data_IF_717581826970
#
_entry.id   IF_717581826970
#
_cell.length_a   1.000
_cell.length_b   1.000
_cell.length_c   1.000
_cell.angle_alpha   90.00
_cell.angle_beta   90.00
_cell.angle_gamma   90.00
#
_symmetry.space_group_name_H-M   'P 1'
#
loop_
_entity.id
_entity.type
_entity.pdbx_description
1 polymer ?
#
# COMPACT_ATOMS: atom_id res chain seq x y z
N UNK A 1 -14.65 14.19 43.18
CA UNK A 1 -15.91 13.69 41.97
C UNK A 1 -16.76 14.63 41.28
N UNK A 2 -16.62 15.08 40.38
CA UNK A 2 -17.17 15.65 39.87
C UNK A 2 -18.62 15.96 40.04
N UNK A 3 -19.54 16.56 39.94
CA UNK A 3 -20.95 16.19 39.85
C UNK A 3 -22.14 16.55 38.64
N UNK A 4 -22.49 15.19 38.60
CA UNK A 4 -23.44 14.68 37.47
C UNK A 4 -23.85 15.64 37.02
N UNK A 5 -23.78 16.56 35.42
CA UNK A 5 -24.36 17.53 35.10
C UNK A 5 -25.94 16.82 34.77
N UNK A 6 -27.12 17.90 34.42
CA UNK A 6 -28.46 17.28 34.01
C UNK A 6 -28.18 16.73 32.29
N UNK A 7 -27.16 17.41 31.38
CA UNK A 7 -26.71 17.16 30.03
C UNK A 7 -26.11 15.59 30.45
N UNK A 8 -25.47 15.00 31.30
CA UNK A 8 -24.84 13.65 31.13
C UNK A 8 -26.37 12.72 31.50
N UNK A 9 -26.41 13.34 32.43
CA UNK A 9 -27.95 12.00 33.12
C UNK A 9 -28.96 11.78 31.83
N UNK A 10 -28.77 12.82 31.08
CA UNK A 10 -30.01 12.78 30.05
C UNK A 10 -29.08 11.95 28.38
N UNK A 11 -27.63 12.21 28.72
CA UNK A 11 -26.89 11.28 27.61
C UNK A 11 -27.06 10.09 28.22
N UNK A 12 -26.95 9.27 29.27
CA UNK A 12 -26.93 8.28 29.91
C UNK A 12 -28.25 7.46 30.01
N UNK A 13 -28.99 8.29 30.42
CA UNK A 13 -30.61 7.94 30.33
C UNK A 13 -31.07 7.35 28.55
N UNK A 14 -30.70 8.13 27.87
CA UNK A 14 -30.59 7.64 26.49
C UNK A 14 -30.35 6.95 25.41
N UNK A 15 -28.88 6.39 26.36
CA UNK A 15 -28.06 5.16 25.80
C UNK A 15 -28.70 4.26 26.19
N UNK A 16 -29.15 4.19 28.09
CA UNK A 16 -29.74 3.13 28.65
C UNK A 16 -31.02 2.64 27.66
N UNK A 17 -31.97 3.74 27.36
CA UNK A 17 -33.01 3.33 26.41
C UNK A 17 -32.86 2.83 25.36
N UNK A 18 -32.00 3.35 24.38
CA UNK A 18 -31.47 2.86 23.31
C UNK A 18 -30.92 1.13 23.23
N UNK A 19 -30.11 0.95 24.07
CA UNK A 19 -29.57 -0.21 24.78
C UNK A 19 -30.55 -1.21 24.41
N UNK A 20 -31.87 -0.76 25.74
CA UNK A 20 -32.55 -1.66 26.39
C UNK A 20 -33.77 -2.10 25.17
N UNK A 21 -33.93 -0.82 23.92
CA UNK A 21 -34.59 -1.20 22.86
C UNK A 21 -33.98 -2.27 22.07
N UNK A 22 -32.56 -2.19 21.53
CA UNK A 22 -31.50 -2.74 20.86
C UNK A 22 -31.67 -4.36 21.89
N UNK A 23 -31.44 -4.42 22.71
CA UNK A 23 -31.77 -5.97 23.30
C UNK A 23 -32.63 -6.45 23.41
N UNK A 24 -34.32 -6.09 23.53
CA UNK A 24 -35.69 -6.38 23.08
C UNK A 24 -35.66 -7.16 21.68
N UNK A 25 -35.36 -6.43 20.68
CA UNK A 25 -35.42 -6.76 19.29
C UNK A 25 -34.07 -8.58 19.18
N UNK A 26 -33.53 -8.70 20.70
CA UNK A 26 -32.69 -9.96 20.77
C UNK A 26 -31.23 -10.07 20.02
N UNK A 27 -31.08 -8.22 19.95
CA UNK A 27 -29.21 -8.37 19.98
C UNK A 27 -28.78 -8.39 21.78
N UNK A 28 -27.49 -8.79 22.26
CA UNK A 28 -26.99 -9.24 22.97
C UNK A 28 -26.26 -7.74 22.68
N UNK A 29 -26.21 -7.09 22.97
CA UNK A 29 -25.23 -5.79 23.13
C UNK A 29 -23.91 -5.50 24.27
N UNK A 30 -24.36 -6.24 24.99
CA UNK A 30 -23.00 -6.89 26.01
C UNK A 30 -22.32 -7.84 25.25
N UNK A 31 -22.31 -8.61 24.34
CA UNK A 31 -21.52 -9.59 23.70
C UNK A 31 -21.04 -8.99 22.59
N UNK A 32 -21.69 -7.84 22.12
CA UNK A 32 -21.38 -7.10 21.44
C UNK A 32 -20.34 -6.61 21.27
N UNK A 33 -20.54 -5.81 22.26
CA UNK A 33 -19.70 -5.06 23.31
C UNK A 33 -18.28 -5.50 23.42
N UNK A 34 -17.82 -7.28 23.77
CA UNK A 34 -17.19 -8.09 24.32
C UNK A 34 -16.31 -8.50 23.65
N UNK A 35 -17.62 -8.66 22.00
CA UNK A 35 -16.40 -8.91 20.54
C UNK A 35 -15.84 -7.38 20.16
N UNK A 36 -14.90 -7.21 20.50
CA UNK A 36 -14.18 -6.70 20.33
C UNK A 36 -13.12 -7.07 19.34
N UNK A 37 -13.77 -7.34 18.04
CA UNK A 37 -12.84 -8.03 17.10
C UNK A 37 -11.47 -6.69 16.76
N UNK A 38 -10.09 -7.25 17.04
CA UNK A 38 -8.92 -6.47 17.24
C UNK A 38 -9.34 -6.29 15.33
N UNK A 39 -9.16 -5.22 14.78
CA UNK A 39 -8.93 -4.94 13.68
C UNK A 39 -7.92 -5.65 13.22
N UNK A 40 -7.49 -6.62 11.83
CA UNK A 40 -6.44 -6.74 11.70
C UNK A 40 -5.24 -5.32 11.25
N UNK A 41 -5.81 -4.38 11.26
CA UNK A 41 -4.28 -3.21 11.26
C UNK A 41 -4.34 -2.90 12.74
N UNK A 42 -4.76 -3.01 13.54
CA UNK A 42 -4.95 -2.72 15.30
C UNK A 42 -3.30 -3.00 15.52
N UNK A 43 -2.66 -1.45 15.96
CA UNK A 43 -1.22 -1.35 16.34
C UNK A 43 -0.22 -1.76 14.68
N UNK A 44 -0.61 -2.00 13.52
CA UNK A 44 0.16 -1.55 12.74
C UNK A 44 1.35 -0.25 12.58
N UNK A 45 2.11 -0.24 12.28
CA UNK A 45 2.76 0.76 11.47
C UNK A 45 1.90 1.67 9.70
N UNK A 46 1.78 2.47 9.82
CA UNK A 46 1.49 3.37 8.62
C UNK A 46 2.39 3.25 7.72
N UNK A 47 2.69 3.21 6.22
CA UNK A 47 3.22 3.81 5.62
C UNK A 47 2.87 4.50 4.10
N UNK A 48 3.16 5.71 4.22
CA UNK A 48 2.11 6.06 2.58
C UNK A 48 2.91 5.36 1.67
N UNK A 49 2.26 5.41 0.30
CA UNK A 49 2.54 5.09 -0.92
C UNK A 49 2.01 5.67 -2.29
N UNK A 50 2.41 5.24 -3.53
CA UNK A 50 1.60 5.63 -4.52
C UNK A 50 1.25 4.52 -5.01
N UNK A 51 -0.10 4.62 -5.67
CA UNK A 51 -0.61 3.18 -6.51
C UNK A 51 0.03 3.26 -8.30
N UNK A 52 0.42 2.10 -8.32
CA UNK A 52 1.46 1.93 -9.38
C UNK A 52 1.08 2.00 -10.96
N UNK A 53 -0.22 1.71 -10.61
CA UNK A 53 -1.10 1.74 -12.02
C UNK A 53 -1.15 2.61 -12.96
N UNK A 54 -1.26 4.13 -12.81
CA UNK A 54 -2.10 4.69 -13.53
C UNK A 54 -1.68 6.14 -12.92
N UNK A 55 -1.82 7.32 -13.97
CA UNK A 55 -1.22 8.54 -13.65
C UNK A 55 -1.86 9.08 -12.86
N UNK A 56 -3.01 9.11 -12.41
CA UNK A 56 -3.97 9.66 -11.76
C UNK A 56 -3.42 9.65 -9.96
N UNK A 57 -2.11 8.71 -9.68
CA UNK A 57 -1.30 9.03 -8.59
C UNK A 57 -2.12 8.69 -7.25
N UNK A 58 -3.36 8.02 -7.08
CA UNK A 58 -3.88 7.67 -5.90
C UNK A 58 -2.77 7.28 -4.55
N UNK A 59 -2.84 7.82 -3.84
CA UNK A 59 -2.28 7.46 -2.60
C UNK A 59 -2.81 6.62 -1.39
N UNK A 60 -1.73 5.67 -1.29
CA UNK A 60 -2.21 4.75 -0.42
C UNK A 60 -1.36 4.39 1.01
N UNK A 61 -1.88 4.10 1.93
CA UNK A 61 -1.86 3.81 2.92
C UNK A 61 -1.36 1.74 3.48
N UNK A 62 0.00 1.50 3.14
CA UNK A 62 0.68 0.13 3.62
C UNK A 62 0.77 -0.06 4.99
N UNK A 63 -0.25 -0.84 5.34
CA UNK A 63 -0.51 -1.02 7.21
C UNK A 63 1.02 -2.70 7.37
N UNK A 64 2.08 -2.67 8.21
CA UNK A 64 2.60 -3.31 8.68
C UNK A 64 2.72 -3.60 9.90
N UNK A 65 3.68 -5.04 9.80
CA UNK A 65 3.70 -5.39 11.40
C UNK A 65 5.08 -6.01 11.46
N UNK A 66 5.98 -5.80 12.36
CA UNK A 66 7.42 -6.65 12.32
C UNK A 66 6.60 -8.02 13.25
N UNK A 67 7.50 -8.91 12.81
CA UNK A 67 7.16 -10.35 13.39
C UNK A 67 8.94 -10.22 14.36
N UNK A 68 8.36 -11.32 15.06
CA UNK A 68 9.47 -11.42 16.23
C UNK A 68 10.84 -12.03 15.36
N UNK A 69 10.88 -12.50 14.21
CA UNK A 69 12.51 -12.77 13.60
C UNK A 69 12.70 -11.79 13.06
N UNK A 70 12.29 -10.48 12.81
CA UNK A 70 12.77 -9.01 12.80
C UNK A 70 11.92 -8.91 11.05
N UNK A 71 11.50 -9.80 10.30
CA UNK A 71 10.72 -9.51 9.08
C UNK A 71 9.80 -8.73 9.40
N UNK A 72 9.00 -8.37 8.59
CA UNK A 72 8.04 -7.59 8.57
C UNK A 72 7.18 -7.60 7.56
N UNK A 73 5.74 -8.05 7.84
CA UNK A 73 4.23 -8.54 7.29
C UNK A 73 3.91 -7.35 6.98
N UNK A 74 3.37 -7.52 5.47
CA UNK A 74 2.17 -6.81 4.76
C UNK A 74 1.29 -7.05 5.41
N UNK A 75 0.10 -6.22 6.21
CA UNK A 75 -1.27 -6.84 6.78
C UNK A 75 -2.54 -6.43 5.78
N UNK A 76 -2.26 -5.07 5.26
CA UNK A 76 -3.04 -4.51 4.64
C UNK A 76 -2.97 -3.06 3.31
N UNK A 77 -3.21 -2.85 2.06
CA UNK A 77 -3.35 -1.79 2.12
C UNK A 77 -4.46 -1.33 1.03
N UNK A 78 -4.45 0.25 1.79
CA UNK A 78 -5.89 1.04 1.66
C UNK A 78 -5.75 2.50 0.80
N UNK A 79 -7.15 2.83 0.35
CA UNK A 79 -6.08 4.24 -0.16
C UNK A 79 -6.24 5.44 1.20
N UNK A 80 -5.23 6.31 1.09
CA UNK A 80 -4.96 7.26 1.92
C UNK A 80 -6.44 8.29 2.19
N UNK A 81 -6.94 8.64 3.39
CA UNK A 81 -8.21 9.47 3.14
C UNK A 81 -7.63 11.29 3.35
N UNK A 82 -6.30 11.18 3.69
CA UNK A 82 -5.83 12.62 3.45
C UNK A 82 -5.38 12.59 2.17
N UNK A 83 -5.55 11.99 1.62
CA UNK A 83 -4.89 12.51 -0.17
C UNK A 83 -5.85 13.56 -0.53
N UNK A 84 -5.70 14.64 -1.15
CA UNK A 84 -7.11 15.02 -2.16
C UNK A 84 -7.25 14.71 -3.74
N UNK A 85 -6.01 13.87 -3.85
CA UNK A 85 -6.65 13.09 -5.19
C UNK A 85 -7.39 12.08 -5.13
N UNK A 86 -7.84 11.53 -4.04
CA UNK A 86 -8.67 10.35 -4.08
C UNK A 86 -9.25 10.03 -2.92
N UNK A 87 -8.95 11.02 -1.67
CA UNK A 87 -9.79 11.21 -0.35
C UNK A 87 -10.15 9.32 -0.04
N UNK A 88 -9.08 8.49 -0.12
CA UNK A 88 -9.31 6.99 0.11
C UNK A 88 -9.96 6.37 -0.61
N UNK A 89 -10.26 6.71 -1.29
CA UNK A 89 -10.90 5.87 -2.85
C UNK A 89 -9.59 4.99 -3.15
N UNK A 90 -10.51 3.81 -3.95
CA UNK A 90 -9.39 3.02 -4.66
C UNK A 90 -10.52 2.43 -5.90
N UNK A 91 -10.10 2.31 -7.40
CA UNK A 91 -10.37 1.92 -8.38
C UNK A 91 -9.89 0.24 -7.78
N UNK A 92 -10.65 -0.61 -8.64
CA UNK A 92 -10.73 -2.12 -8.50
C UNK A 92 -8.79 -2.47 -8.57
N UNK A 93 -8.39 -2.01 -9.73
CA UNK A 93 -6.87 -2.09 -9.83
C UNK A 93 -6.25 -1.75 -8.35
N UNK A 94 -6.22 -0.42 -7.64
CA UNK A 94 -5.63 0.11 -6.83
C UNK A 94 -6.24 -1.03 -5.10
N UNK A 95 -7.31 -0.91 -5.33
CA UNK A 95 -8.05 -1.76 -4.23
C UNK A 95 -7.10 -3.04 -3.87
N UNK A 96 -6.53 -3.89 -5.42
CA UNK A 96 -5.71 -5.06 -5.21
C UNK A 96 -4.47 -4.45 -5.13
N UNK A 97 -3.92 -3.98 -5.06
CA UNK A 97 -2.33 -3.43 -5.07
C UNK A 97 -2.05 -4.53 -3.63
N UNK A 98 -2.39 -4.76 -2.64
CA UNK A 98 -1.74 -6.23 -2.06
C UNK A 98 -1.58 -6.94 -2.61
N UNK A 99 -2.53 -7.44 -3.00
CA UNK A 99 -2.10 -8.76 -4.04
C UNK A 99 -0.91 -8.86 -5.11
N UNK A 100 -0.91 -7.68 -5.30
CA UNK A 100 -0.08 -7.45 -6.41
C UNK A 100 1.59 -7.53 -5.16
N UNK A 101 1.79 -7.26 -4.39
CA UNK A 101 2.86 -7.19 -3.42
C UNK A 101 3.24 -8.18 -3.04
N UNK A 102 2.52 -9.28 -2.48
CA UNK A 102 2.91 -10.30 -1.80
C UNK A 102 2.51 -11.26 -2.63
N UNK A 103 2.30 -11.41 -4.08
CA UNK A 103 2.08 -12.46 -5.51
C UNK A 103 3.21 -13.31 -5.28
N UNK A 104 3.33 -14.52 -4.82
CA UNK A 104 4.50 -15.42 -5.21
C UNK A 104 4.90 -15.20 -6.52
N UNK A 105 4.20 -14.87 -7.62
CA UNK A 105 4.53 -14.77 -8.90
C UNK A 105 5.52 -13.75 -9.54
N UNK A 106 5.29 -12.89 -8.47
CA UNK A 106 6.36 -11.75 -8.89
C UNK A 106 8.18 -12.29 -8.68
N UNK A 107 8.46 -11.39 -10.14
CA UNK A 107 9.58 -11.68 -10.31
C UNK A 107 10.65 -11.13 -9.44
N UNK A 108 11.50 -11.63 -8.47
CA UNK A 108 12.28 -11.03 -7.17
C UNK A 108 13.98 -10.90 -7.66
N UNK A 109 14.14 -11.61 -8.56
CA UNK A 109 15.44 -11.64 -9.12
C UNK A 109 15.24 -11.25 -10.99
N UNK A 110 16.78 -10.71 -11.17
CA UNK A 110 16.58 -9.94 -12.49
C UNK A 110 17.10 -11.46 -13.52
N UNK A 111 15.94 -11.64 -14.76
CA UNK A 111 16.27 -12.47 -15.29
C UNK A 111 17.33 -11.71 -17.15
N UNK A 112 18.15 -12.64 -17.40
CA UNK A 112 18.84 -12.11 -18.60
C UNK A 112 18.10 -12.93 -19.88
N UNK A 113 18.32 -12.61 -21.31
CA UNK A 113 18.78 -13.54 -21.97
C UNK A 113 19.40 -13.05 -22.77
N UNK A 114 20.43 -13.99 -23.09
CA UNK A 114 21.37 -13.46 -24.03
C UNK A 114 21.24 -13.61 -25.67
N UNK A 115 22.02 -12.63 -26.27
CA UNK A 115 20.89 -12.67 -27.70
C UNK A 115 20.99 -14.20 -28.47
N UNK A 116 19.86 -14.06 -29.87
CA UNK A 116 19.91 -15.24 -30.00
C UNK A 116 19.86 -16.55 -29.27
N UNK A 117 18.94 -16.25 -27.80
CA UNK A 117 19.09 -17.51 -26.82
C UNK A 117 17.84 -17.46 -26.77
N UNK A 118 17.03 -18.32 -26.58
CA UNK A 118 15.41 -18.58 -26.21
C UNK A 118 15.39 -18.92 -24.57
N UNK A 119 16.34 -19.33 -23.86
CA UNK A 119 16.44 -19.54 -22.53
C UNK A 119 16.67 -18.09 -21.35
N UNK A 120 15.94 -17.70 -20.96
CA UNK A 120 15.82 -17.02 -19.58
C UNK A 120 16.98 -17.55 -18.17
N UNK A 121 17.67 -16.86 -18.26
CA UNK A 121 18.94 -16.95 -16.73
C UNK A 121 18.75 -16.40 -15.73
N UNK A 122 18.49 -16.44 -14.38
CA UNK A 122 19.00 -15.70 -13.05
C UNK A 122 20.21 -15.24 -13.08
N UNK A 123 20.13 -13.80 -12.76
CA UNK A 123 21.15 -13.03 -12.62
C UNK A 123 21.17 -12.18 -11.77
N UNK A 124 22.49 -11.90 -10.95
CA UNK A 124 22.64 -10.99 -9.90
C UNK A 124 22.78 -9.79 -10.24
N UNK A 125 22.12 -8.47 -9.35
CA UNK A 125 22.39 -7.05 -9.97
C UNK A 125 23.53 -6.87 -10.50
N UNK A 126 24.37 -6.80 -9.77
CA UNK A 126 25.58 -6.58 -10.15
C UNK A 126 25.77 -6.85 -11.85
N UNK A 127 25.61 -8.13 -12.26
CA UNK A 127 25.92 -8.13 -13.57
C UNK A 127 25.27 -7.26 -14.59
N UNK A 128 23.85 -7.64 -13.73
CA UNK A 128 23.00 -7.01 -14.57
C UNK A 128 22.84 -5.46 -15.21
N UNK A 129 23.00 -4.31 -14.13
CA UNK A 129 23.86 -3.19 -13.81
C UNK A 129 24.46 -2.77 -14.77
N UNK A 130 25.29 -3.51 -14.59
CA UNK A 130 26.56 -3.52 -15.36
C UNK A 130 26.80 -4.05 -16.72
N UNK A 131 25.59 -4.76 -17.15
CA UNK A 131 25.21 -5.11 -18.74
C UNK A 131 24.31 -3.75 -19.24
N UNK A 132 23.28 -3.22 -18.36
CA UNK A 132 22.63 -2.21 -18.62
C UNK A 132 23.39 -0.97 -19.04
N UNK A 133 24.52 -0.67 -18.12
CA UNK A 133 25.18 0.31 -18.04
C UNK A 133 26.55 0.82 -19.29
N UNK A 134 26.80 -1.00 -19.20
CA UNK A 134 27.49 -0.84 -21.03
C UNK A 134 27.05 -0.71 -22.21
N UNK A 135 25.81 -1.14 -22.36
CA UNK A 135 24.91 -1.28 -23.45
C UNK A 135 24.50 0.36 -23.36
N UNK A 136 24.28 1.40 -22.20
CA UNK A 136 23.47 2.55 -22.60
C UNK A 136 24.91 3.50 -23.37
N UNK A 137 26.52 3.28 -22.46
CA UNK A 137 27.38 3.95 -22.91
C UNK A 137 27.11 3.55 -24.10
N UNK A 138 27.54 2.42 -25.02
CA UNK A 138 27.81 2.11 -26.18
C UNK A 138 26.85 3.04 -27.29
N UNK A 139 25.67 3.12 -26.98
CA UNK A 139 24.80 3.49 -27.34
C UNK A 139 24.51 4.80 -28.17
N UNK A 140 25.35 5.64 -26.52
CA UNK A 140 25.53 6.78 -26.34
C UNK A 140 26.63 7.49 -27.04
N UNK A 141 27.95 6.55 -27.27
CA UNK A 141 28.76 7.03 -27.94
C UNK A 141 28.74 6.68 -29.52
N UNK A 142 28.31 5.93 -29.61
CA UNK A 142 27.30 5.64 -31.30
C UNK A 142 26.64 6.93 -31.86
N UNK A 143 25.43 7.28 -30.96
CA UNK A 143 24.80 7.85 -31.35
C UNK A 143 24.15 9.26 -30.92
N UNK A 144 24.70 9.67 -29.99
CA UNK A 144 24.70 11.27 -29.52
C UNK A 144 25.82 11.79 -30.51
N UNK A 145 24.88 12.92 -30.10
CA UNK A 145 24.48 14.15 -30.80
C UNK A 145 24.51 15.57 -30.01
N UNK A 146 25.26 16.04 -29.20
CA UNK A 146 25.37 17.18 -28.37
C UNK A 146 25.13 18.62 -28.91
N UNK A 147 25.05 18.32 -30.38
CA UNK A 147 25.04 19.53 -31.34
C UNK A 147 24.49 19.49 -32.96
N UNK A 148 23.16 20.09 -33.55
CA UNK A 148 22.97 20.16 -35.05
C UNK A 148 24.37 20.51 -35.69
N UNK A 149 23.70 20.51 -37.07
CA UNK A 149 25.01 20.71 -38.01
C UNK A 149 24.43 23.07 -37.71
N UNK A 150 23.96 23.54 -37.28
CA UNK A 150 23.80 24.61 -36.90
C UNK A 150 24.81 25.15 -35.83
N UNK A 151 25.17 24.20 -34.50
CA UNK A 151 25.97 24.61 -33.83
C UNK A 151 24.59 24.30 -32.72
N UNK A 152 23.53 24.34 -32.54
CA UNK A 152 22.55 24.56 -31.19
C UNK A 152 22.25 23.06 -31.20
N UNK A 153 22.58 23.40 -29.41
CA UNK A 153 22.16 22.18 -28.33
C UNK A 153 21.10 21.25 -28.68
N UNK A 154 21.34 20.12 -29.14
CA UNK A 154 19.96 19.29 -29.44
C UNK A 154 19.52 18.39 -28.19
#
# INVERSE_FOLDING_TARGET
MDPVTRRDFLKVGAASAAAASVSALGFDVARAAMVKQQLKIAGARESHSLCPYCAVGCSLVAFTRQNADGSTKLLQIEGDPNSPVNEGRLCPKGATAMQLAISQRRVESPLYRAPGSSKWEVKDWGFVLDKIAQNLKASRDRTFVGQDAGGNVV
#
